data_IF_168514075664
#
_entry.id   IF_168514075664
#
_cell.length_a   1.000
_cell.length_b   1.000
_cell.length_c   1.000
_cell.angle_alpha   90.00
_cell.angle_beta   90.00
_cell.angle_gamma   90.00
#
_symmetry.space_group_name_H-M   'P 1'
#
loop_
_entity.id
_entity.type
_entity.pdbx_description
1 polymer ?
#
# COMPACT_ATOMS: atom_id res chain seq x y z
N UNK A 1 -4.79 16.26 14.93
CA UNK A 1 -3.54 15.55 13.70
C UNK A 1 -3.96 14.59 13.70
N UNK A 2 -4.34 12.86 12.78
CA UNK A 2 -4.28 11.65 12.49
C UNK A 2 -3.45 11.33 11.49
N UNK A 3 -2.12 11.35 11.65
CA UNK A 3 -0.79 10.92 10.59
C UNK A 3 -0.73 9.45 11.14
N UNK A 4 -0.50 8.91 9.86
CA UNK A 4 -0.32 7.29 10.51
C UNK A 4 1.52 7.35 11.06
N UNK A 5 2.17 8.06 10.19
CA UNK A 5 3.62 8.09 10.70
C UNK A 5 4.21 9.60 10.67
N UNK A 6 4.74 9.65 12.24
CA UNK A 6 5.69 10.93 11.88
C UNK A 6 6.92 11.22 11.73
N UNK A 7 7.77 11.30 11.27
CA UNK A 7 8.99 11.34 11.17
C UNK A 7 10.08 12.86 11.47
N UNK A 8 11.38 12.67 12.37
CA UNK A 8 12.31 13.81 12.25
C UNK A 8 13.23 13.18 11.26
N UNK A 9 13.47 14.40 10.16
CA UNK A 9 15.08 14.37 9.51
C UNK A 9 15.41 15.50 10.13
N UNK A 10 17.39 14.76 10.25
CA UNK A 10 18.05 16.13 10.43
C UNK A 10 19.43 15.73 9.67
N UNK A 11 20.20 17.04 9.30
CA UNK A 11 21.32 17.00 8.17
C UNK A 11 22.58 16.61 9.58
N UNK A 12 23.10 15.87 8.87
CA UNK A 12 24.60 15.44 9.32
C UNK A 12 25.39 16.36 8.82
N UNK A 13 25.43 16.47 7.55
CA UNK A 13 26.49 16.96 6.56
C UNK A 13 26.19 16.84 4.90
N UNK A 14 27.10 17.44 4.61
CA UNK A 14 26.69 17.54 3.01
C UNK A 14 26.32 16.53 1.95
N UNK A 15 26.66 15.05 2.29
CA UNK A 15 25.91 13.87 1.93
C UNK A 15 24.68 13.14 2.21
N UNK A 16 25.02 13.16 3.88
CA UNK A 16 24.14 12.54 5.04
C UNK A 16 23.65 12.99 5.72
N UNK A 17 22.31 12.82 6.00
CA UNK A 17 20.90 13.10 6.88
C UNK A 17 20.85 11.60 8.03
N UNK A 18 20.26 11.97 9.03
CA UNK A 18 19.68 10.83 9.90
C UNK A 18 18.21 10.96 9.40
N UNK A 19 17.38 10.02 9.53
CA UNK A 19 15.78 10.27 9.95
C UNK A 19 15.49 9.12 11.10
N UNK A 20 14.20 9.56 11.67
CA UNK A 20 13.71 8.76 13.14
C UNK A 20 12.12 8.89 12.96
N UNK A 21 12.04 7.61 13.38
CA UNK A 21 10.30 7.73 13.24
C UNK A 21 10.15 8.36 15.34
N UNK A 22 8.95 9.28 15.00
CA UNK A 22 8.86 10.20 16.31
C UNK A 22 7.05 9.16 16.89
N UNK A 23 6.62 9.09 15.81
CA UNK A 23 5.56 8.20 16.13
C UNK A 23 4.75 7.05 15.06
N UNK A 24 4.24 6.86 15.20
CA UNK A 24 3.33 5.48 13.93
C UNK A 24 1.97 5.28 14.79
N UNK A 25 1.22 5.68 13.84
CA UNK A 25 0.14 4.77 14.21
C UNK A 25 -0.34 3.54 13.83
N UNK A 26 0.24 2.14 14.81
CA UNK A 26 0.30 0.64 14.31
C UNK A 26 -0.24 0.44 13.78
N UNK A 27 -1.88 0.51 14.54
CA UNK A 27 -3.16 -0.17 13.37
C UNK A 27 -3.36 0.01 12.46
N UNK A 28 -3.48 1.45 12.20
CA UNK A 28 -3.80 1.77 10.76
C UNK A 28 -2.70 1.77 9.70
N UNK A 29 -1.04 1.66 9.86
CA UNK A 29 -0.32 1.95 9.13
C UNK A 29 -0.34 0.02 8.90
N UNK A 30 -0.37 -1.36 10.07
CA UNK A 30 -0.49 -2.30 9.08
C UNK A 30 -2.23 -2.76 8.46
N UNK A 31 -2.82 -2.12 8.69
CA UNK A 31 -3.84 -1.98 7.84
C UNK A 31 -3.99 -1.17 6.56
N UNK A 32 -3.00 -0.64 6.33
CA UNK A 32 -2.63 -0.33 4.75
C UNK A 32 -2.27 -1.63 3.94
N UNK A 33 -3.14 -1.90 3.48
CA UNK A 33 -3.40 -2.87 2.31
C UNK A 33 -2.25 -2.86 1.32
N UNK A 34 -1.33 -2.91 1.16
CA UNK A 34 -0.19 -2.63 0.34
C UNK A 34 0.16 -4.14 -0.70
N UNK A 35 -1.13 -3.90 -1.37
CA UNK A 35 -0.15 -5.87 -2.30
C UNK A 35 0.79 -6.06 -2.54
N UNK A 36 1.58 -7.03 -1.77
CA UNK A 36 2.95 -7.60 -1.96
C UNK A 36 4.17 -6.37 -1.71
N UNK A 37 3.70 -5.33 -0.24
CA UNK A 37 4.45 -4.28 0.38
C UNK A 37 4.85 -3.25 -0.76
N UNK A 38 3.92 -3.27 -2.04
CA UNK A 38 4.63 -2.00 -2.89
C UNK A 38 3.29 -0.95 -3.37
N UNK A 39 3.96 0.27 -3.95
CA UNK A 39 3.43 1.55 -4.01
C UNK A 39 3.85 2.24 -5.04
N UNK A 40 3.35 3.09 -6.22
CA UNK A 40 3.40 3.64 -7.34
C UNK A 40 3.57 5.47 -6.89
N UNK A 41 4.52 6.34 -6.46
CA UNK A 41 4.17 7.42 -6.64
C UNK A 41 4.84 8.36 -7.83
N UNK A 42 4.08 8.90 -8.72
CA UNK A 42 4.49 9.68 -10.01
C UNK A 42 5.49 8.79 -10.53
N UNK A 43 5.12 7.14 -11.03
CA UNK A 43 5.24 6.48 -12.01
C UNK A 43 7.03 5.82 -11.24
N UNK A 44 7.53 5.88 -9.90
CA UNK A 44 8.21 5.43 -9.49
C UNK A 44 8.08 4.35 -8.35
N UNK A 45 8.62 3.40 -8.24
CA UNK A 45 7.95 1.93 -7.47
C UNK A 45 9.16 2.13 -6.05
N UNK A 46 7.76 1.94 -4.94
CA UNK A 46 8.36 1.92 -3.75
C UNK A 46 8.02 0.66 -2.64
N UNK A 47 8.56 -0.05 -1.99
CA UNK A 47 8.77 -0.87 -1.60
C UNK A 47 8.32 -0.70 0.38
N UNK A 48 7.22 -0.86 1.01
CA UNK A 48 7.21 -0.41 2.08
C UNK A 48 6.61 -1.80 2.86
N UNK A 49 7.40 -1.96 4.26
CA UNK A 49 7.45 -2.68 5.10
C UNK A 49 7.75 -3.03 6.23
N UNK A 50 7.65 -3.77 6.65
CA UNK A 50 7.66 -4.44 8.45
C UNK A 50 9.45 -4.59 8.20
N UNK A 51 9.97 -3.96 9.26
CA UNK A 51 11.21 -4.56 9.89
C UNK A 51 11.55 -3.98 11.10
N UNK A 52 12.80 -5.00 11.45
CA UNK A 52 13.46 -5.23 12.71
C UNK A 52 13.85 -3.76 12.68
N UNK A 53 14.66 -3.21 11.57
CA UNK A 53 14.64 -1.54 11.73
C UNK A 53 14.36 -0.74 10.91
N UNK A 54 14.30 0.76 11.11
CA UNK A 54 14.12 1.26 10.37
C UNK A 54 15.10 1.64 9.15
N UNK A 55 14.68 1.36 8.46
CA UNK A 55 15.45 1.39 6.75
C UNK A 55 15.03 2.68 5.84
N UNK A 56 15.80 2.75 4.96
CA UNK A 56 15.49 3.77 3.52
C UNK A 56 16.54 3.95 3.14
N UNK A 57 16.50 3.45 1.68
CA UNK A 57 17.37 3.08 0.24
C UNK A 57 16.71 2.89 -0.81
N UNK A 58 17.83 3.23 -2.27
CA UNK A 58 17.24 2.97 -3.66
C UNK A 58 18.35 1.93 -3.48
N UNK A 59 17.20 1.09 -4.15
CA UNK A 59 18.08 -0.61 -4.33
C UNK A 59 18.80 -0.19 -5.92
N UNK A 60 20.07 -0.25 -6.00
CA UNK A 60 21.07 -0.49 -7.16
C UNK A 60 20.39 -0.92 -8.38
N UNK A 61 20.26 -2.47 -7.97
CA UNK A 61 19.74 -3.50 -8.77
C UNK A 61 18.31 -3.17 -9.45
N UNK A 62 17.03 -2.69 -8.28
CA UNK A 62 15.96 -2.78 -8.81
C UNK A 62 15.30 -1.43 -9.29
N UNK A 63 16.32 -0.07 -8.91
CA UNK A 63 15.41 1.10 -9.20
C UNK A 63 14.05 1.40 -8.57
N UNK A 64 14.27 0.07 -7.27
CA UNK A 64 13.11 0.27 -6.06
C UNK A 64 13.45 1.01 -4.89
N UNK A 65 12.78 1.94 -4.43
CA UNK A 65 12.57 2.65 -2.93
C UNK A 65 12.20 1.57 -1.96
N UNK A 66 13.35 1.14 -1.14
CA UNK A 66 12.96 0.60 -0.01
C UNK A 66 12.69 1.29 1.14
N UNK A 67 11.43 1.30 1.66
CA UNK A 67 10.92 2.01 3.10
C UNK A 67 10.46 1.00 3.91
N UNK A 68 11.24 0.81 5.06
CA UNK A 68 10.58 -0.48 6.06
C UNK A 68 10.73 0.60 7.51
N UNK A 69 9.80 -0.06 8.40
CA UNK A 69 9.52 0.79 9.83
C UNK A 69 9.72 -0.52 10.74
N UNK A 70 10.58 -0.33 11.77
CA UNK A 70 10.30 -1.02 13.09
C UNK A 70 9.30 -0.38 13.63
N UNK A 71 8.45 -1.89 15.06
CA UNK A 71 7.68 -1.40 15.96
C UNK A 71 8.49 -0.39 16.66
N UNK A 72 8.40 0.19 17.50
CA UNK A 72 8.01 1.85 18.40
C UNK A 72 8.29 1.37 19.72
N UNK A 73 9.14 -0.04 19.82
CA UNK A 73 9.20 -0.34 21.16
C UNK A 73 10.42 0.71 21.95
N UNK A 74 10.84 0.76 23.02
CA UNK A 74 11.74 1.50 23.88
C UNK A 74 12.85 1.80 23.35
N UNK A 75 13.46 0.31 22.55
CA UNK A 75 15.10 0.36 22.62
C UNK A 75 15.01 0.06 20.76
N UNK A 76 13.91 0.06 19.77
CA UNK A 76 13.78 -0.48 18.21
C UNK A 76 13.89 0.67 17.75
N UNK A 77 13.27 1.78 18.35
CA UNK A 77 13.40 3.18 17.68
C UNK A 77 14.74 3.71 17.36
N UNK A 78 15.45 3.47 16.26
CA UNK A 78 16.85 4.19 16.35
C UNK A 78 17.15 4.92 15.00
N UNK A 79 17.66 5.93 15.22
CA UNK A 79 17.85 7.29 14.05
C UNK A 79 18.68 6.15 12.84
N UNK A 80 18.27 6.28 11.81
CA UNK A 80 18.82 5.81 10.27
C UNK A 80 19.23 6.59 9.21
N UNK A 81 20.32 6.35 9.41
CA UNK A 81 21.52 7.11 8.41
C UNK A 81 21.06 7.13 6.60
N UNK A 82 20.42 7.99 6.07
CA UNK A 82 20.66 8.11 5.11
C UNK A 82 21.60 9.20 3.73
N UNK A 83 21.38 9.28 2.55
CA UNK A 83 21.86 9.75 1.71
C UNK A 83 20.98 11.26 1.38
N UNK A 84 21.64 12.54 1.49
CA UNK A 84 20.54 13.48 1.53
C UNK A 84 19.77 13.50 0.08
N UNK A 85 20.45 12.89 -1.36
CA UNK A 85 19.75 12.75 -2.57
C UNK A 85 18.36 12.01 -2.61
N UNK A 86 18.27 11.25 -1.43
CA UNK A 86 16.58 10.41 -1.59
C UNK A 86 16.32 10.69 -0.54
N UNK A 87 16.45 11.95 0.27
CA UNK A 87 15.32 12.64 1.33
C UNK A 87 13.88 13.07 0.60
N UNK A 88 13.67 13.65 -0.54
CA UNK A 88 12.68 14.20 -0.95
C UNK A 88 11.79 12.69 -1.68
N UNK A 89 12.22 11.38 -1.65
CA UNK A 89 11.21 9.97 -2.22
C UNK A 89 11.20 9.65 -0.36
N UNK A 90 11.56 10.03 0.41
CA UNK A 90 10.88 9.34 1.94
C UNK A 90 9.88 10.34 2.34
N UNK A 91 10.31 11.75 1.84
CA UNK A 91 9.05 13.07 1.86
C UNK A 91 7.78 12.60 1.33
N UNK A 92 7.72 11.93 -0.03
CA UNK A 92 6.72 10.93 -0.87
C UNK A 92 6.08 10.37 0.08
N UNK A 93 6.90 9.34 0.11
CA UNK A 93 6.61 8.16 0.85
C UNK A 93 5.05 8.77 2.22
N UNK A 94 6.22 9.22 2.87
CA UNK A 94 5.56 10.06 4.06
C UNK A 94 4.38 10.23 3.97
N UNK A 95 3.97 11.57 3.06
CA UNK A 95 3.03 12.07 2.27
C UNK A 95 2.11 11.11 2.12
N UNK A 96 2.09 10.44 1.08
CA UNK A 96 1.75 9.46 0.73
C UNK A 96 1.07 8.83 1.64
N UNK A 97 1.10 7.77 2.58
CA UNK A 97 1.29 7.67 3.64
C UNK A 97 -0.08 8.24 4.86
N UNK A 98 0.52 8.81 4.52
CA UNK A 98 -0.50 10.22 6.06
C UNK A 98 -1.62 10.72 4.88
N UNK A 99 -1.63 10.59 3.90
CA UNK A 99 -2.74 11.01 2.73
C UNK A 99 -3.32 10.43 2.67
N UNK A 100 -2.68 8.38 2.60
CA UNK A 100 -3.86 7.78 3.07
C UNK A 100 -5.04 7.70 3.67
N UNK A 101 -6.04 8.22 3.85
CA UNK A 101 -7.25 8.05 4.44
C UNK A 101 -7.68 7.05 4.33
N UNK A 102 -7.68 6.29 5.92
CA UNK A 102 -7.54 5.23 6.04
C UNK A 102 -8.66 4.57 5.18
N UNK A 103 -7.50 3.34 4.85
CA UNK A 103 -8.27 2.06 3.65
C UNK A 103 -9.94 2.01 4.10
N UNK A 104 -10.64 2.63 4.54
CA UNK A 104 -12.08 2.47 4.65
C UNK A 104 -12.44 2.55 3.51
N UNK A 105 -12.53 1.41 2.77
CA UNK A 105 -14.20 1.34 1.99
C UNK A 105 -14.83 1.23 2.83
N UNK A 106 -15.31 2.52 3.48
CA UNK A 106 -17.07 2.37 4.32
C UNK A 106 -18.09 1.67 3.19
N UNK A 107 -18.26 0.69 4.10
CA UNK A 107 -19.76 -0.30 3.73
C UNK A 107 -20.40 0.94 2.99
N UNK A 108 -21.03 0.74 2.18
CA UNK A 108 -21.90 2.06 1.88
C UNK A 108 -23.52 2.05 2.70
N UNK A 109 -24.02 2.58 3.21
CA UNK A 109 -25.79 2.30 3.56
C UNK A 109 -26.61 1.20 2.64
N UNK A 110 -27.23 0.38 2.87
CA UNK A 110 -28.03 -0.31 2.23
C UNK A 110 -28.78 0.44 0.83
N UNK A 111 -28.91 -0.03 -0.05
CA UNK A 111 -29.41 0.43 -1.15
C UNK A 111 -28.57 1.03 -2.18
N UNK A 112 -27.43 1.60 -1.66
CA UNK A 112 -26.66 2.39 -2.28
C UNK A 112 -26.05 1.09 -3.93
N UNK A 113 -25.55 1.76 -4.57
CA UNK A 113 -24.61 1.49 -5.73
C UNK A 113 -22.81 1.41 -5.32
N UNK A 114 -22.93 0.07 -5.62
CA UNK A 114 -21.28 -0.71 -5.86
C UNK A 114 -21.23 -1.22 -7.08
N UNK A 115 -19.62 -1.40 -7.55
CA UNK A 115 -19.06 -2.14 -8.47
C UNK A 115 -18.56 -3.30 -8.17
N UNK A 116 -18.45 -4.29 -8.89
CA UNK A 116 -17.69 -5.52 -9.14
C UNK A 116 -17.20 -6.55 -10.02
N UNK A 117 -16.71 -6.79 -10.14
CA UNK A 117 -16.11 -8.10 -11.35
C UNK A 117 -16.62 -9.32 -11.35
N UNK A 118 -17.62 -9.40 -12.52
CA UNK A 118 -17.94 -10.54 -12.37
C UNK A 118 -17.20 -12.12 -12.76
N UNK A 119 -17.63 -13.32 -12.85
CA UNK A 119 -17.13 -14.61 -13.14
C UNK A 119 -16.09 -14.48 -14.61
N UNK A 120 -16.67 -13.34 -15.23
CA UNK A 120 -16.71 -13.41 -16.74
C UNK A 120 -15.53 -12.21 -17.18
N UNK A 121 -15.24 -11.66 -16.15
CA UNK A 121 -14.11 -10.07 -16.06
C UNK A 121 -14.83 -9.18 -16.56
N UNK A 122 -16.30 -8.70 -16.22
CA UNK A 122 -17.20 -7.96 -17.20
C UNK A 122 -17.19 -7.11 -15.18
N UNK A 123 -17.34 -5.33 -15.76
CA UNK A 123 -18.02 -4.46 -14.41
C UNK A 123 -19.60 -5.09 -14.00
N UNK A 124 -19.81 -5.12 -12.89
CA UNK A 124 -21.49 -5.26 -13.09
C UNK A 124 -21.83 -4.16 -11.73
N UNK A 125 -22.73 -3.65 -11.59
CA UNK A 125 -23.53 -2.88 -10.45
C UNK A 125 -24.36 -3.96 -9.47
N UNK A 126 -23.83 -3.80 -8.84
CA UNK A 126 -24.37 -4.30 -7.09
C UNK A 126 -25.38 -2.93 -6.41
N UNK A 127 -26.45 -3.76 -5.36
CA UNK A 127 -26.80 -2.82 -4.19
C UNK A 127 -26.60 -3.26 -3.12
N UNK A 128 -25.67 -2.16 -2.38
CA UNK A 128 -25.57 -2.79 -1.01
C UNK A 128 -26.93 -3.12 -0.22
N UNK A 129 -26.10 -4.44 0.23
CA UNK A 129 -27.16 -5.27 1.28
C UNK A 129 -26.61 -6.54 2.01
N UNK A 130 -27.45 -6.65 3.26
CA UNK A 130 -26.97 -7.97 4.16
C UNK A 130 -26.99 -9.00 3.86
N UNK A 131 -26.90 -9.35 1.75
CA UNK A 131 -26.45 -10.61 1.53
C UNK A 131 -24.74 -11.13 2.17
N UNK A 132 -25.13 -12.70 1.81
CA UNK A 132 -23.30 -13.50 2.21
C UNK A 132 -23.06 -12.88 0.56
N UNK A 133 -23.64 -12.72 -0.23
CA UNK A 133 -22.62 -12.40 -1.60
C UNK A 133 -22.36 -10.94 -1.59
N UNK A 134 -22.76 -9.75 -0.96
CA UNK A 134 -22.22 -8.40 -0.66
C UNK A 134 -21.15 -8.39 0.26
N UNK A 135 -21.49 -9.12 1.40
CA UNK A 135 -20.03 -9.29 2.21
C UNK A 135 -19.18 -10.07 1.82
N UNK A 136 -19.22 -11.02 1.11
CA UNK A 136 -17.91 -12.22 0.08
C UNK A 136 -16.96 -11.13 -0.89
N UNK A 137 -17.79 -10.09 -1.86
CA UNK A 137 -17.54 -9.26 -2.24
C UNK A 137 -16.67 -7.70 -1.57
N UNK A 138 -17.03 -7.58 -0.35
CA UNK A 138 -16.31 -6.66 0.50
C UNK A 138 -14.68 -7.32 0.87
N UNK A 139 -15.33 -8.32 1.38
CA UNK A 139 -13.85 -9.66 1.95
C UNK A 139 -12.79 -9.78 0.94
N UNK A 140 -13.39 -10.09 -0.31
CA UNK A 140 -12.51 -10.49 -1.22
C UNK A 140 -11.92 -9.22 -2.32
N UNK A 141 -12.24 -8.07 -1.52
CA UNK A 141 -11.79 -6.75 -2.19
C UNK A 141 -12.42 -6.88 -4.05
N UNK A 142 -13.22 -7.16 -3.71
CA UNK A 142 -14.04 -7.45 -5.30
C UNK A 142 -15.05 -6.51 -5.29
N UNK A 143 -15.10 -5.55 -4.53
CA UNK A 143 -15.70 -4.16 -4.33
C UNK A 143 -15.40 -2.61 -4.30
N UNK A 144 -16.15 -1.99 -5.35
CA UNK A 144 -15.43 -0.64 -5.84
C UNK A 144 -16.60 0.35 -5.41
N UNK A 145 -16.14 1.56 -4.86
CA UNK A 145 -17.04 2.45 -5.45
C UNK A 145 -17.27 3.40 -6.18
N UNK A 146 -17.12 3.17 -7.74
CA UNK A 146 -17.54 3.76 -8.33
C UNK A 146 -16.71 3.46 -9.45
N UNK A 147 -17.15 3.16 -10.84
CA UNK A 147 -17.28 2.87 -11.97
C UNK A 147 -15.35 2.91 -12.60
N UNK A 148 -15.07 4.29 -12.06
CA UNK A 148 -13.66 5.27 -12.25
C UNK A 148 -12.16 4.16 -11.38
N UNK A 149 -12.56 3.88 -10.30
CA UNK A 149 -11.93 3.17 -9.50
C UNK A 149 -12.14 1.87 -9.86
N UNK A 150 -12.90 0.63 -10.02
CA UNK A 150 -12.66 -0.44 -11.16
C UNK A 150 -12.38 -0.43 -12.37
N UNK A 151 -12.64 0.78 -12.69
CA UNK A 151 -11.68 1.04 -14.49
C UNK A 151 -9.89 0.80 -14.28
N UNK A 152 -9.84 2.05 -13.51
CA UNK A 152 -8.20 1.75 -12.82
C UNK A 152 -7.71 0.59 -12.18
N UNK A 153 -8.29 -0.05 -11.36
CA UNK A 153 -7.98 -1.62 -11.08
C UNK A 153 -7.24 -2.21 -12.26
N UNK A 154 -8.79 -2.61 -13.28
CA UNK A 154 -8.77 -4.04 -14.33
C UNK A 154 -7.39 -3.42 -14.98
N UNK A 155 -7.51 -1.74 -15.57
CA UNK A 155 -6.36 -1.54 -16.10
C UNK A 155 -4.39 -1.48 -15.85
N UNK A 156 -4.72 -2.02 -14.58
CA UNK A 156 -3.54 -1.62 -13.27
C UNK A 156 -2.75 -2.86 -14.29
N UNK A 157 -1.41 -2.12 -14.20
CA UNK A 157 -0.25 -3.37 -14.64
C UNK A 157 -0.26 -4.89 -13.49
N UNK A 158 -1.08 -4.67 -12.45
CA UNK A 158 -1.06 -5.86 -11.47
C UNK A 158 -2.31 -6.83 -11.35
N UNK A 159 -3.61 -6.09 -12.17
CA UNK A 159 -4.48 -7.28 -12.43
C UNK A 159 -4.48 -7.47 -13.79
N UNK A 160 -3.49 -6.81 -14.82
CA UNK A 160 -2.91 -7.60 -16.07
C UNK A 160 -1.83 -8.55 -15.44
N UNK A 161 -0.95 -8.53 -14.31
CA UNK A 161 -0.17 -9.27 -14.50
C UNK A 161 -0.69 -10.81 -13.68
N UNK A 162 -1.47 -10.40 -12.86
CA UNK A 162 -1.84 -11.80 -12.26
C UNK A 162 -2.78 -12.65 -12.90
N UNK A 163 -3.87 -12.09 -14.14
CA UNK A 163 -4.23 -12.87 -14.51
C UNK A 163 -3.21 -13.33 -15.76
N UNK A 164 -2.02 -12.71 -16.68
CA UNK A 164 -0.89 -13.57 -16.94
C UNK A 164 -0.39 -14.59 -16.72
N UNK A 165 -0.12 -14.53 -14.96
CA UNK A 165 0.49 -15.79 -14.70
C UNK A 165 -0.15 -16.88 -14.14
N UNK A 166 -1.43 -16.46 -14.45
CA UNK A 166 -3.03 -17.51 -14.21
C UNK A 166 -3.22 -18.07 -15.65
N UNK A 167 -3.12 -17.43 -16.00
CA UNK A 167 -3.30 -17.73 -18.06
C UNK A 167 -1.86 -18.79 -18.25
N UNK A 168 -0.37 -18.30 -17.58
CA UNK A 168 0.93 -18.97 -18.14
C UNK A 168 0.76 -20.46 -17.47
N UNK A 169 -0.24 -20.33 -16.24
CA UNK A 169 -0.11 -21.38 -15.45
C UNK A 169 0.63 -21.68 -14.16
N UNK A 170 1.27 -20.48 -13.51
CA UNK A 170 2.26 -20.10 -12.75
C UNK A 170 1.59 -20.75 -11.37
N UNK A 171 0.50 -20.57 -11.20
CA UNK A 171 0.03 -20.91 -9.49
C UNK A 171 -0.41 -22.38 -9.99
N UNK A 172 -0.48 -23.29 -11.04
CA UNK A 172 -1.01 -24.62 -11.21
C UNK A 172 0.62 -25.79 -10.50
N UNK A 173 1.29 -25.30 -10.14
CA UNK A 173 2.39 -26.14 -9.57
C UNK A 173 2.51 -26.04 -8.32
N UNK A 174 1.82 -25.27 -7.43
CA UNK A 174 2.22 -25.22 -5.91
C UNK A 174 1.67 -26.35 -5.37
N UNK A 175 3.01 -27.43 -5.28
CA UNK A 175 2.17 -28.49 -4.71
C UNK A 175 1.28 -29.06 -3.32
N UNK A 176 0.65 -29.53 -2.94
CA UNK A 176 -0.73 -29.99 -2.19
C UNK A 176 0.11 -30.45 -0.83
#
# INVERSE_FOLDING_TARGET
MNKIIDIEIKKIDKNYSYFKINHINEEKFNNLIYKNNRIWINNEEYNISRNIYNIFYLSENSEIYYFSISEIKENQNRPTIIINNIIENLKKIIEFINSEKENKREKKQKFEKYYFINLYGKIEEGLEDDTLETKKRFEYGNYFMSKKEIKNFINSYEYQELWNNVKRGKYFNMEE
#
